data_IF_502825035885
#
_entry.id   IF_502825035885
#
_cell.length_a   1.000
_cell.length_b   1.000
_cell.length_c   1.000
_cell.angle_alpha   90.00
_cell.angle_beta   90.00
_cell.angle_gamma   90.00
#
_symmetry.space_group_name_H-M   'P 1'
#
loop_
_entity.id
_entity.type
_entity.pdbx_description
1 polymer ?
#
# COMPACT_ATOMS: atom_id res chain seq x y z
N UNK A 1 -22.54 58.08 -51.31
CA UNK A 1 -21.58 58.59 -51.58
C UNK A 1 -20.89 57.15 -51.06
N UNK A 2 -20.36 57.01 -52.40
CA UNK A 2 -19.18 55.74 -52.88
C UNK A 2 -18.06 55.19 -51.88
N UNK A 3 -17.99 53.68 -51.91
CA UNK A 3 -17.11 52.81 -51.76
C UNK A 3 -15.59 52.91 -51.65
N UNK A 4 -14.66 52.66 -51.20
CA UNK A 4 -13.95 51.71 -50.86
C UNK A 4 -12.33 52.74 -50.69
N UNK A 5 -11.67 52.10 -49.93
CA UNK A 5 -10.13 51.88 -49.89
C UNK A 5 -10.17 50.20 -49.38
N UNK A 6 -9.73 49.33 -49.66
CA UNK A 6 -8.22 48.69 -50.10
C UNK A 6 -7.56 47.89 -49.26
N UNK A 7 -8.22 46.59 -49.08
CA UNK A 7 -6.65 45.51 -48.65
C UNK A 7 -5.39 45.47 -49.14
N UNK A 8 -4.54 45.96 -48.24
CA UNK A 8 -2.93 45.45 -48.82
C UNK A 8 -2.57 44.89 -47.67
N UNK A 9 -1.96 43.76 -47.21
CA UNK A 9 -1.23 42.89 -48.13
C UNK A 9 -1.33 41.19 -47.88
N UNK A 10 -2.42 40.33 -48.57
CA UNK A 10 -2.23 39.21 -48.51
C UNK A 10 -1.06 38.19 -49.34
N UNK A 11 0.28 38.24 -48.51
CA UNK A 11 0.79 37.38 -49.37
C UNK A 11 0.85 36.14 -50.36
N UNK A 12 0.23 36.21 -51.56
CA UNK A 12 0.91 35.35 -52.63
C UNK A 12 0.67 35.90 -53.92
N UNK A 13 1.50 35.61 -55.00
CA UNK A 13 1.07 36.06 -56.40
C UNK A 13 0.23 35.39 -57.16
N UNK A 14 -0.31 36.43 -58.39
CA UNK A 14 -0.46 36.01 -59.64
C UNK A 14 -1.71 36.78 -59.98
N UNK A 15 -1.11 37.62 -61.29
CA UNK A 15 -1.43 38.03 -62.44
C UNK A 15 -2.97 37.90 -62.93
N UNK A 16 -3.35 39.10 -63.89
CA UNK A 16 -4.54 39.47 -64.50
C UNK A 16 -5.80 40.40 -64.21
N UNK A 17 -6.18 40.90 -65.30
CA UNK A 17 -5.74 41.77 -66.14
C UNK A 17 -7.03 42.74 -66.46
N UNK A 18 -6.91 43.92 -67.21
CA UNK A 18 -7.53 45.49 -67.53
C UNK A 18 -9.17 45.18 -67.40
N UNK A 19 -9.84 46.05 -67.53
CA UNK A 19 -10.11 47.16 -68.24
C UNK A 19 -10.66 48.46 -67.74
N UNK A 20 -11.15 49.61 -68.28
CA UNK A 20 -10.50 50.95 -68.21
C UNK A 20 -12.21 52.14 -68.06
N UNK A 21 -12.28 53.16 -67.66
CA UNK A 21 -13.27 54.13 -67.90
C UNK A 21 -13.56 54.59 -66.71
N UNK A 22 -13.67 55.77 -66.48
CA UNK A 22 -13.57 57.06 -66.98
C UNK A 22 -13.91 58.13 -65.63
N UNK A 23 -13.19 59.41 -65.99
CA UNK A 23 -13.49 60.42 -65.65
C UNK A 23 -13.24 61.10 -63.77
N UNK A 24 -12.21 61.88 -63.85
CA UNK A 24 -11.91 63.32 -63.35
C UNK A 24 -12.57 63.85 -61.54
N UNK A 25 -12.52 64.58 -60.87
CA UNK A 25 -12.07 65.67 -60.98
C UNK A 25 -11.38 65.91 -59.52
N UNK A 26 -9.97 66.37 -59.11
CA UNK A 26 -9.67 67.67 -58.26
C UNK A 26 -9.97 67.17 -56.71
N UNK A 27 -8.81 67.63 -56.27
CA UNK A 27 -8.40 68.81 -55.11
C UNK A 27 -9.08 68.90 -53.76
N UNK A 28 -8.68 68.41 -52.47
CA UNK A 28 -7.71 69.49 -52.09
C UNK A 28 -7.31 68.30 -50.51
N UNK A 29 -6.34 68.40 -50.16
CA UNK A 29 -5.68 69.52 -49.26
C UNK A 29 -6.11 68.90 -47.29
N UNK A 30 -4.92 68.86 -47.06
CA UNK A 30 -4.47 68.67 -45.61
C UNK A 30 -4.59 68.23 -44.64
N UNK A 31 -3.78 67.37 -44.12
CA UNK A 31 -3.43 67.42 -42.29
C UNK A 31 -2.98 66.10 -42.01
N UNK A 32 -1.54 66.03 -41.87
CA UNK A 32 -0.68 64.97 -41.28
C UNK A 32 -1.14 64.96 -39.78
N UNK A 33 -1.52 63.79 -39.31
CA UNK A 33 -1.16 63.43 -37.70
C UNK A 33 -0.90 62.36 -37.36
N UNK A 34 0.45 63.05 -36.76
CA UNK A 34 1.10 61.52 -35.82
C UNK A 34 0.78 60.88 -35.00
N UNK A 35 0.82 59.57 -35.00
CA UNK A 35 0.19 58.78 -33.93
C UNK A 35 1.42 58.17 -32.76
N UNK A 36 1.11 58.18 -31.52
CA UNK A 36 2.38 57.97 -30.47
C UNK A 36 1.61 56.47 -30.55
N UNK A 37 2.67 55.50 -30.18
CA UNK A 37 2.19 54.24 -29.79
C UNK A 37 2.48 53.79 -28.45
N UNK A 38 0.59 53.16 -28.05
CA UNK A 38 0.21 52.79 -26.96
C UNK A 38 1.01 51.60 -26.22
N UNK A 39 1.68 52.11 -24.96
CA UNK A 39 2.00 50.77 -23.90
C UNK A 39 1.04 49.77 -23.25
N UNK A 40 1.62 48.55 -23.39
CA UNK A 40 0.38 48.17 -22.79
C UNK A 40 1.17 47.12 -21.56
N UNK A 41 0.40 47.28 -20.45
CA UNK A 41 1.15 47.00 -19.07
C UNK A 41 0.44 45.76 -18.69
N UNK A 42 0.96 44.37 -18.37
CA UNK A 42 0.71 43.18 -18.17
C UNK A 42 -0.99 43.30 -17.09
N UNK A 43 -1.93 42.53 -17.03
CA UNK A 43 -2.47 42.32 -16.05
C UNK A 43 -2.49 41.77 -14.64
N UNK A 44 -2.69 42.52 -13.37
CA UNK A 44 -2.61 41.98 -12.14
C UNK A 44 -2.89 40.73 -11.80
N UNK A 45 -2.21 39.95 -11.64
CA UNK A 45 -2.32 38.55 -11.23
C UNK A 45 -3.36 38.70 -9.62
N UNK A 46 -4.66 38.04 -9.76
CA UNK A 46 -4.98 38.39 -8.28
C UNK A 46 -4.94 37.52 -7.07
N UNK A 47 -4.52 37.72 -6.02
CA UNK A 47 -4.20 37.56 -4.80
C UNK A 47 -4.65 36.17 -4.24
N UNK A 48 -5.68 36.20 -5.00
CA UNK A 48 -7.03 34.89 -4.68
C UNK A 48 -6.94 33.78 -5.36
N UNK A 49 -5.68 33.80 -6.38
CA UNK A 49 -5.17 32.50 -7.03
C UNK A 49 -3.69 31.90 -6.14
N UNK A 50 -3.22 32.78 -4.96
CA UNK A 50 -2.12 32.13 -4.49
C UNK A 50 -2.63 31.73 -3.03
N UNK A 51 -3.55 32.41 -2.25
CA UNK A 51 -4.67 31.60 -1.02
C UNK A 51 -4.78 30.48 -1.00
N UNK A 52 -6.01 30.45 -2.64
CA UNK A 52 -6.43 29.25 -3.19
C UNK A 52 -5.18 27.78 -2.76
N UNK A 53 -4.11 28.43 -3.33
CA UNK A 53 -3.18 27.28 -3.93
C UNK A 53 -2.58 26.79 -2.59
N UNK A 54 -2.68 27.66 -1.75
CA UNK A 54 -1.82 27.50 -0.03
C UNK A 54 -2.83 26.27 1.29
N UNK A 55 -4.42 26.91 0.37
CA UNK A 55 -5.11 26.18 1.09
C UNK A 55 -5.28 24.88 0.43
N UNK A 56 -5.22 24.23 -0.81
CA UNK A 56 -5.49 23.18 -1.57
C UNK A 56 -3.78 22.36 -0.99
N UNK A 57 -3.03 23.17 -0.99
CA UNK A 57 -1.31 22.59 -0.25
C UNK A 57 -1.70 22.25 1.29
N UNK A 58 -2.53 22.82 2.44
CA UNK A 58 -2.83 22.22 3.55
C UNK A 58 -3.92 21.43 3.70
N UNK A 59 -4.48 21.20 2.86
CA UNK A 59 -5.61 20.13 2.48
C UNK A 59 -4.76 18.67 2.26
N UNK A 60 -4.06 18.94 1.13
CA UNK A 60 -3.42 18.03 0.63
C UNK A 60 -2.07 17.54 1.41
N UNK A 61 -1.96 18.30 2.45
CA UNK A 61 -0.82 17.64 3.82
C UNK A 61 -1.89 17.07 4.49
N UNK A 62 -3.05 17.50 4.88
CA UNK A 62 -3.44 16.94 6.05
C UNK A 62 -4.11 15.54 5.29
N UNK A 63 -4.62 15.28 3.91
CA UNK A 63 -5.01 13.95 3.37
C UNK A 63 -3.85 13.23 3.27
N UNK A 64 -2.86 13.74 2.95
CA UNK A 64 -1.49 12.77 3.22
C UNK A 64 -0.69 12.81 4.54
N UNK A 65 -1.11 13.16 6.07
CA UNK A 65 -0.47 13.06 6.61
C UNK A 65 -1.37 12.09 7.06
N UNK A 66 -3.27 12.31 7.17
CA UNK A 66 -4.13 10.85 7.14
C UNK A 66 -3.86 10.12 6.50
N UNK A 67 -3.55 9.58 5.75
CA UNK A 67 -3.12 8.80 4.57
C UNK A 67 -1.60 7.81 5.23
N UNK A 68 -0.96 9.09 5.88
CA UNK A 68 0.46 8.08 6.54
C UNK A 68 0.11 7.86 7.87
N UNK A 69 -1.02 8.16 8.59
CA UNK A 69 -1.38 6.60 9.46
C UNK A 69 -2.18 5.62 8.92
N UNK A 70 -1.36 4.68 7.86
CA UNK A 70 -1.24 3.45 7.66
C UNK A 70 -1.15 2.75 9.17
N UNK A 71 -2.33 2.34 9.79
CA UNK A 71 -1.85 1.90 11.05
C UNK A 71 -0.48 0.63 10.77
N UNK A 72 0.74 1.27 11.66
CA UNK A 72 1.46 0.23 11.88
C UNK A 72 0.91 -1.12 12.84
N UNK A 73 1.33 -1.84 12.24
CA UNK A 73 0.98 -3.27 13.34
C UNK A 73 1.87 -3.71 14.49
N UNK A 74 1.25 -3.32 15.61
CA UNK A 74 1.98 -3.40 17.04
C UNK A 74 2.75 -4.49 16.94
N UNK A 75 4.26 -4.27 17.37
CA UNK A 75 4.81 -5.90 17.17
C UNK A 75 5.30 -5.66 19.23
N UNK A 76 4.59 -7.21 19.20
CA UNK A 76 5.23 -8.26 20.39
C UNK A 76 7.05 -8.48 20.59
N UNK A 77 6.98 -7.67 21.83
CA UNK A 77 8.57 -8.45 21.63
C UNK A 77 9.05 -9.32 23.32
N UNK A 78 7.69 -8.83 23.76
CA UNK A 78 8.06 -10.02 24.70
C UNK A 78 6.84 -11.19 25.47
N UNK A 79 6.91 -11.95 26.26
CA UNK A 79 5.71 -12.94 26.32
C UNK A 79 4.84 -12.44 27.65
N UNK A 80 4.96 -11.43 27.87
CA UNK A 80 3.76 -10.60 28.82
C UNK A 80 3.09 -10.25 27.75
N UNK A 81 3.67 -9.42 26.89
CA UNK A 81 2.55 -8.60 25.59
C UNK A 81 1.51 -9.77 24.58
N UNK A 82 2.39 -10.50 24.59
CA UNK A 82 1.39 -11.92 24.02
C UNK A 82 0.37 -12.23 24.94
N UNK A 83 0.44 -12.21 26.10
CA UNK A 83 -0.41 -13.20 26.95
C UNK A 83 -1.82 -11.95 27.37
N UNK A 84 -0.99 -10.65 27.49
CA UNK A 84 -1.61 -9.83 26.69
C UNK A 84 -3.11 -9.61 25.84
N UNK A 85 -2.59 -10.13 24.76
CA UNK A 85 -3.52 -10.21 23.85
C UNK A 85 -4.50 -11.19 23.92
N UNK A 86 -4.34 -12.32 24.84
CA UNK A 86 -4.83 -13.79 24.88
C UNK A 86 -5.02 -14.51 23.71
N UNK A 87 -4.03 -14.19 22.56
CA UNK A 87 -3.94 -15.05 21.59
C UNK A 87 -3.87 -16.66 21.65
N UNK A 88 -4.21 -17.09 20.90
CA UNK A 88 -4.69 -18.96 21.43
C UNK A 88 -5.09 -19.40 22.41
N UNK A 89 -5.56 -18.40 23.37
CA UNK A 89 -6.27 -19.16 24.75
C UNK A 89 -6.96 -18.20 25.65
N UNK A 90 -7.86 -18.89 26.07
CA UNK A 90 -8.18 -20.70 26.62
C UNK A 90 -8.88 -21.10 25.45
N UNK A 91 -8.21 -22.44 25.86
CA UNK A 91 -8.86 -23.40 24.71
C UNK A 91 -10.98 -23.53 24.60
N UNK A 92 -10.85 -23.53 23.57
CA UNK A 92 -11.06 -24.16 22.53
C UNK A 92 -9.98 -23.83 21.67
N UNK A 93 -9.08 -22.31 21.53
CA UNK A 93 -8.38 -21.57 21.02
C UNK A 93 -6.34 -22.00 21.05
N UNK A 94 -6.77 -22.50 19.89
CA UNK A 94 -5.25 -22.82 19.76
C UNK A 94 -3.73 -22.40 19.17
N UNK A 95 -4.12 -21.13 18.80
CA UNK A 95 -3.02 -20.19 18.95
C UNK A 95 -1.99 -20.22 19.22
N UNK A 96 -1.70 -20.56 20.43
CA UNK A 96 -0.69 -20.50 21.54
C UNK A 96 0.18 -21.50 21.02
N UNK A 97 -0.37 -22.65 21.07
CA UNK A 97 0.19 -23.95 20.83
C UNK A 97 0.66 -24.15 19.64
N UNK A 98 0.10 -23.71 18.28
CA UNK A 98 0.40 -23.42 16.94
C UNK A 98 1.46 -22.83 17.13
N UNK A 99 1.79 -21.44 17.37
CA UNK A 99 3.08 -20.91 17.65
C UNK A 99 3.96 -21.37 18.35
N UNK A 100 3.71 -21.95 19.55
CA UNK A 100 5.24 -22.31 20.30
C UNK A 100 5.57 -23.61 19.37
N UNK A 101 4.78 -24.41 18.89
CA UNK A 101 5.28 -25.49 17.90
C UNK A 101 5.76 -24.93 16.77
N UNK A 102 5.26 -24.12 15.76
CA UNK A 102 5.94 -22.95 14.89
C UNK A 102 7.46 -22.97 15.29
N UNK A 103 7.49 -21.81 16.47
CA UNK A 103 9.23 -21.06 16.15
C UNK A 103 10.30 -22.24 16.98
N UNK A 104 9.32 -23.60 17.30
CA UNK A 104 10.35 -24.21 17.47
C UNK A 104 11.03 -25.66 16.78
N UNK A 105 9.97 -25.85 15.75
CA UNK A 105 9.82 -26.78 14.82
C UNK A 105 10.32 -26.51 13.26
N UNK A 106 9.35 -25.70 12.95
CA UNK A 106 9.68 -24.64 11.78
C UNK A 106 10.48 -23.59 11.49
N UNK A 107 11.10 -23.44 12.35
CA UNK A 107 12.19 -21.92 12.03
C UNK A 107 13.75 -22.77 12.75
N UNK A 108 14.82 -22.22 12.32
CA UNK A 108 16.12 -22.43 13.64
C UNK A 108 16.62 -20.72 13.59
N UNK A 109 17.91 -21.05 14.24
CA UNK A 109 17.99 -20.04 15.13
C UNK A 109 18.48 -18.95 13.99
N UNK A 110 18.82 -18.61 13.03
CA UNK A 110 19.09 -18.05 11.46
C UNK A 110 17.47 -17.63 10.92
N UNK A 111 16.81 -17.65 11.34
CA UNK A 111 15.13 -17.91 10.77
C UNK A 111 15.10 -18.44 9.49
N UNK A 112 15.71 -19.70 8.91
CA UNK A 112 15.60 -20.64 7.89
C UNK A 112 14.07 -21.31 8.21
N UNK A 113 13.77 -21.35 7.32
CA UNK A 113 12.20 -22.36 6.65
C UNK A 113 12.48 -23.57 7.33
N UNK A 114 12.65 -24.65 8.46
CA UNK A 114 12.39 -25.56 8.36
C UNK A 114 11.29 -26.85 8.05
N UNK A 115 10.30 -25.85 7.94
CA UNK A 115 8.92 -26.66 7.61
C UNK A 115 9.14 -25.77 5.95
N UNK A 116 7.83 -26.73 5.31
CA UNK A 116 7.94 -26.50 3.59
C UNK A 116 6.44 -25.45 3.72
N UNK A 117 6.27 -24.31 3.53
CA UNK A 117 5.12 -23.28 3.46
C UNK A 117 4.64 -23.80 1.58
N UNK A 118 5.65 -24.10 0.77
CA UNK A 118 5.10 -23.83 -0.72
C UNK A 118 4.35 -25.47 -0.78
N UNK A 119 5.44 -26.40 -0.21
CA UNK A 119 4.75 -27.74 -0.35
C UNK A 119 3.36 -28.60 0.10
N UNK A 120 2.90 -26.67 1.23
CA UNK A 120 1.64 -26.85 1.78
C UNK A 120 2.17 -27.58 3.33
N UNK A 121 3.12 -28.18 3.68
CA UNK A 121 3.47 -29.12 4.89
C UNK A 121 2.44 -28.42 5.97
N UNK A 122 1.93 -29.32 7.11
CA UNK A 122 0.93 -28.94 7.77
C UNK A 122 0.13 -28.12 8.01
N UNK A 123 -0.50 -28.06 6.66
CA UNK A 123 -1.53 -26.77 6.16
C UNK A 123 -1.32 -25.91 6.10
N UNK A 124 0.06 -25.65 5.84
CA UNK A 124 0.29 -23.88 5.04
C UNK A 124 0.05 -23.92 3.63
N UNK A 125 -0.69 -22.50 3.26
CA UNK A 125 -0.94 -22.76 2.02
C UNK A 125 -0.69 -20.94 1.92
N UNK A 126 -0.88 -20.45 0.41
CA UNK A 126 -0.45 -19.26 0.13
C UNK A 126 -1.42 -17.70 0.89
N UNK A 127 -1.40 -16.86 1.36
CA UNK A 127 -1.71 -16.08 2.30
C UNK A 127 -1.72 -14.70 1.05
N UNK A 128 -3.11 -14.02 0.76
CA UNK A 128 -2.82 -13.50 -0.94
C UNK A 128 -2.87 -11.86 0.09
N UNK A 129 -3.31 -11.73 0.87
CA UNK A 129 -3.38 -10.51 1.30
C UNK A 129 -4.23 -9.42 0.88
N UNK A 130 -4.83 -9.89 0.44
CA UNK A 130 -5.84 -9.08 -0.31
C UNK A 130 -7.04 -7.93 0.49
N UNK A 131 -7.12 -7.84 1.68
CA UNK A 131 -7.59 -6.82 2.32
C UNK A 131 -6.36 -5.59 3.03
N UNK A 132 -4.96 -5.98 2.06
CA UNK A 132 -3.79 -5.05 3.04
C UNK A 132 -3.81 -5.05 4.31
N UNK A 133 -4.00 -6.05 4.85
CA UNK A 133 -3.75 -6.42 6.63
C UNK A 133 -2.29 -6.62 6.77
N UNK A 134 -1.61 -7.12 6.31
CA UNK A 134 -0.12 -7.18 6.35
C UNK A 134 0.63 -6.11 5.33
N UNK A 135 1.74 -5.70 5.31
CA UNK A 135 2.77 -4.66 4.46
C UNK A 135 2.54 -5.38 3.09
N UNK A 136 2.35 -4.61 1.96
CA UNK A 136 2.18 -5.36 0.53
C UNK A 136 4.06 -5.32 0.56
N UNK A 137 3.63 -6.51 -0.76
CA UNK A 137 5.37 -6.89 -1.34
C UNK A 137 5.22 -6.32 -1.89
N UNK A 138 6.67 -5.46 -2.12
CA UNK A 138 7.29 -4.92 -3.34
C UNK A 138 6.84 -5.87 -4.29
N UNK A 139 7.94 -7.00 -4.21
CA UNK A 139 8.56 -8.04 -5.13
C UNK A 139 8.09 -9.47 -4.33
N UNK A 140 6.80 -9.39 -5.54
CA UNK A 140 6.03 -10.94 -5.29
C UNK A 140 6.95 -12.61 -5.71
N UNK A 141 7.91 -12.13 -6.68
CA UNK A 141 8.86 -12.90 -7.11
C UNK A 141 10.09 -13.71 -6.03
N UNK A 142 10.14 -12.73 -5.27
CA UNK A 142 11.28 -13.21 -4.10
C UNK A 142 10.60 -13.69 -3.23
N UNK A 143 9.49 -12.40 -2.63
CA UNK A 143 8.78 -12.82 -0.94
C UNK A 143 6.85 -13.29 -1.76
N UNK A 144 7.00 -14.53 -0.44
CA UNK A 144 5.45 -14.51 -0.52
C UNK A 144 4.89 -14.72 0.87
N UNK A 145 3.69 -14.29 1.33
CA UNK A 145 3.37 -14.61 2.50
C UNK A 145 2.39 -16.29 2.33
N UNK A 146 2.93 -16.90 3.32
CA UNK A 146 2.14 -18.47 3.65
C UNK A 146 0.94 -18.16 4.83
N UNK A 147 -0.17 -18.80 5.05
CA UNK A 147 -0.48 -18.62 6.54
C UNK A 147 -0.64 -20.34 6.68
N UNK A 148 -0.81 -21.13 8.11
CA UNK A 148 -1.07 -21.62 8.50
C UNK A 148 -2.03 -21.77 10.04
N UNK A 149 -2.42 -22.76 10.46
CA UNK A 149 -3.53 -22.95 11.95
C UNK A 149 -5.03 -22.92 11.50
N UNK A 150 -5.32 -23.07 9.56
CA UNK A 150 -6.68 -23.29 9.59
C UNK A 150 -6.82 -25.09 9.69
N UNK A 151 -7.68 -25.41 10.76
CA UNK A 151 -7.34 -26.52 11.06
C UNK A 151 -8.52 -27.09 9.92
N UNK A 152 -9.18 -26.65 9.25
CA UNK A 152 -9.87 -26.99 7.78
C UNK A 152 -8.93 -27.35 6.78
N UNK A 153 -8.03 -26.81 6.58
CA UNK A 153 -6.85 -26.78 5.50
C UNK A 153 -6.49 -28.41 4.81
N UNK A 154 -6.18 -28.48 4.03
CA UNK A 154 -5.93 -29.95 3.52
C UNK A 154 -4.17 -29.63 4.42
N UNK A 155 -3.71 -30.92 5.03
CA UNK A 155 -2.59 -31.33 5.49
C UNK A 155 -2.46 -30.81 6.89
N UNK A 156 -3.09 -29.92 7.53
CA UNK A 156 -3.62 -29.45 8.48
C UNK A 156 -4.07 -30.62 10.02
N UNK A 157 -4.64 -31.92 9.46
CA UNK A 157 -3.98 -32.80 10.11
C UNK A 157 -2.83 -33.47 10.19
N UNK A 158 -2.09 -32.88 10.02
CA UNK A 158 -0.88 -33.82 10.01
C UNK A 158 0.21 -32.74 11.34
N UNK A 159 -0.30 -31.75 11.61
CA UNK A 159 0.03 -30.81 12.97
C UNK A 159 0.05 -31.46 13.98
N UNK A 160 1.06 -31.47 14.80
CA UNK A 160 1.05 -31.82 16.15
C UNK A 160 0.08 -32.24 17.03
N UNK A 161 -0.78 -33.26 17.76
CA UNK A 161 -2.14 -33.75 18.32
C UNK A 161 -2.00 -32.32 19.33
N UNK A 162 -1.44 -32.09 19.79
CA UNK A 162 -1.16 -30.79 21.17
C UNK A 162 -1.91 -29.91 20.37
N UNK A 163 -1.61 -28.66 18.89
CA UNK A 163 -2.19 -27.74 18.78
C UNK A 163 -3.41 -27.99 18.16
N UNK A 164 -3.66 -29.55 17.50
CA UNK A 164 -5.28 -29.63 17.40
C UNK A 164 -6.26 -30.34 18.30
N UNK A 165 -5.62 -30.68 19.57
CA UNK A 165 -6.77 -31.21 20.59
C UNK A 165 -8.07 -30.78 21.08
N UNK A 166 -8.19 -29.26 20.64
CA UNK A 166 -9.24 -28.60 21.12
C UNK A 166 -10.00 -28.57 20.18
N UNK A 167 -9.84 -28.70 19.08
CA UNK A 167 -10.33 -28.47 17.52
C UNK A 167 -12.09 -29.06 17.09
N UNK A 168 -12.98 -28.27 17.43
CA UNK A 168 -14.23 -28.85 17.11
C UNK A 168 -14.54 -28.09 16.55
N UNK A 169 -15.25 -28.78 14.72
CA UNK A 169 -15.65 -28.25 13.34
C UNK A 169 -17.04 -27.57 13.33
N UNK A 170 -18.10 -27.66 15.18
CA UNK A 170 -19.14 -26.70 15.54
C UNK A 170 -18.70 -25.21 16.19
N UNK A 171 -17.21 -25.46 16.99
CA UNK A 171 -17.08 -24.19 17.12
C UNK A 171 -16.15 -23.17 16.35
N UNK A 172 -16.55 -22.03 16.21
CA UNK A 172 -15.42 -21.36 15.11
C UNK A 172 -14.43 -21.16 15.92
N UNK A 173 -14.12 -20.78 17.00
CA UNK A 173 -13.38 -20.05 17.95
C UNK A 173 -12.31 -21.08 17.79
N UNK A 174 -12.48 -22.54 17.89
CA UNK A 174 -11.70 -23.87 17.85
C UNK A 174 -10.68 -23.74 16.77
N UNK A 175 -10.85 -22.48 15.56
CA UNK A 175 -10.37 -22.94 14.41
C UNK A 175 -9.85 -21.45 13.94
N UNK A 176 -10.12 -20.47 14.90
CA UNK A 176 -9.92 -18.94 14.50
C UNK A 176 -8.42 -18.67 14.46
N UNK A 177 -7.35 -19.22 14.83
CA UNK A 177 -6.06 -18.79 15.13
C UNK A 177 -5.05 -18.69 13.42
N UNK A 178 -4.04 -18.09 13.70
CA UNK A 178 -3.33 -18.13 12.55
C UNK A 178 -2.01 -17.40 12.74
N UNK A 179 -1.12 -18.09 12.34
CA UNK A 179 -0.16 -17.80 11.99
C UNK A 179 0.26 -17.68 10.12
N UNK A 180 0.96 -16.50 10.10
CA UNK A 180 1.18 -16.03 8.84
C UNK A 180 2.72 -15.75 8.93
N UNK A 181 3.77 -16.03 7.55
CA UNK A 181 4.82 -16.07 7.58
C UNK A 181 5.25 -15.04 6.32
N UNK A 182 6.47 -14.46 6.17
CA UNK A 182 6.78 -13.71 5.14
C UNK A 182 8.09 -14.75 4.77
N UNK A 183 7.79 -15.68 3.52
CA UNK A 183 8.79 -16.28 3.18
C UNK A 183 9.65 -15.75 1.89
N UNK A 184 11.02 -15.39 2.37
CA UNK A 184 11.90 -15.42 1.12
C UNK A 184 12.29 -16.91 0.25
N UNK A 185 11.64 -16.60 -0.57
CA UNK A 185 11.37 -18.08 -1.25
C UNK A 185 12.84 -18.46 -2.06
N UNK A 186 14.07 -17.71 -2.51
CA UNK A 186 14.75 -17.55 -2.79
C UNK A 186 16.22 -18.11 -1.87
N UNK A 187 15.84 -17.52 -0.57
CA UNK A 187 16.50 -17.94 0.52
C UNK A 187 16.31 -18.92 1.62
N UNK A 188 15.00 -19.07 1.36
CA UNK A 188 14.51 -20.26 2.07
C UNK A 188 14.42 -19.46 3.71
N UNK A 189 14.09 -18.46 3.73
CA UNK A 189 14.50 -17.25 4.98
C UNK A 189 12.74 -16.61 5.26
N UNK A 190 12.02 -16.84 6.48
CA UNK A 190 11.33 -16.57 7.33
C UNK A 190 11.81 -14.57 7.59
N UNK A 191 11.10 -14.07 6.99
CA UNK A 191 11.92 -12.78 7.09
C UNK A 191 10.87 -11.84 8.36
N UNK A 192 9.64 -12.24 8.16
CA UNK A 192 8.60 -12.27 9.60
C UNK A 192 7.66 -13.28 10.11
N UNK A 193 7.10 -12.46 10.89
CA UNK A 193 6.47 -13.64 11.56
C UNK A 193 5.19 -12.70 12.06
N UNK A 194 3.93 -13.28 12.17
CA UNK A 194 2.75 -12.11 12.31
C UNK A 194 1.78 -13.73 12.83
N UNK A 195 1.16 -13.19 13.91
CA UNK A 195 -0.13 -13.85 14.30
C UNK A 195 -1.12 -12.90 14.28
N UNK A 196 -2.31 -14.00 14.53
CA UNK A 196 -3.54 -13.61 13.74
C UNK A 196 -4.61 -13.74 13.94
N UNK A 197 -5.97 -13.30 14.79
CA UNK A 197 -7.05 -14.37 14.69
C UNK A 197 -8.40 -13.76 13.84
N UNK A 198 -8.82 -14.88 12.46
CA UNK A 198 -9.24 -14.92 11.52
C UNK A 198 -8.85 -13.64 10.71
N UNK A 199 -8.12 -13.12 10.93
CA UNK A 199 -6.99 -11.92 9.92
C UNK A 199 -7.52 -10.98 10.23
N UNK A 200 -8.55 -10.65 11.89
CA UNK A 200 -9.16 -9.38 12.24
C UNK A 200 -7.88 -8.41 12.63
N UNK A 201 -7.70 -6.86 11.67
CA UNK A 201 -6.77 -5.44 11.84
C UNK A 201 -6.40 -5.47 13.43
N UNK A 202 -7.08 -5.78 14.27
CA UNK A 202 -6.99 -5.17 15.96
C UNK A 202 -6.06 -6.33 16.53
N UNK A 203 -6.58 -8.02 15.91
CA UNK A 203 -6.26 -9.14 16.74
C UNK A 203 -4.91 -9.50 15.44
N UNK A 204 -4.11 -8.62 14.70
CA UNK A 204 -2.92 -9.13 14.59
C UNK A 204 -1.79 -8.39 14.87
N UNK A 205 -0.67 -9.01 15.00
CA UNK A 205 0.76 -8.44 15.90
C UNK A 205 1.61 -9.14 14.96
N UNK A 206 2.60 -8.08 14.70
CA UNK A 206 3.99 -8.55 14.21
C UNK A 206 4.33 -9.37 15.64
N UNK A 207 5.22 -10.58 15.26
CA UNK A 207 6.64 -10.88 16.09
C UNK A 207 7.68 -10.30 16.23
N UNK A 208 8.24 -9.43 17.06
CA UNK A 208 9.42 -8.95 17.53
C UNK A 208 10.50 -10.13 17.66
N UNK A 209 11.73 -9.98 17.14
CA UNK A 209 13.15 -11.10 17.15
C UNK A 209 13.29 -11.41 18.93
N UNK A 210 13.01 -10.63 19.90
CA UNK A 210 13.30 -10.74 21.32
C UNK A 210 12.08 -11.50 21.22
N UNK A 211 10.92 -11.53 21.25
CA UNK A 211 9.77 -12.97 21.56
C UNK A 211 10.12 -13.91 21.04
N UNK A 212 10.29 -13.98 19.77
CA UNK A 212 11.07 -15.30 19.20
C UNK A 212 12.19 -15.55 20.15
N UNK A 213 12.76 -15.14 20.55
CA UNK A 213 14.03 -15.87 20.89
C UNK A 213 13.69 -16.28 22.13
N UNK A 214 12.36 -15.55 23.31
CA UNK A 214 12.14 -15.99 24.71
C UNK A 214 11.30 -16.88 24.63
N UNK A 215 10.51 -17.32 23.18
CA UNK A 215 9.85 -18.37 23.36
C UNK A 215 10.61 -19.99 22.89
N UNK A 216 11.85 -19.36 22.43
CA UNK A 216 12.43 -20.67 22.02
C UNK A 216 13.17 -21.04 23.02
N UNK A 217 13.71 -20.49 24.15
CA UNK A 217 14.21 -20.43 25.47
C UNK A 217 13.39 -21.26 26.56
N UNK A 218 11.76 -21.02 26.54
CA UNK A 218 11.02 -21.24 27.48
C UNK A 218 10.55 -22.71 27.84
N UNK A 219 11.07 -23.69 26.94
CA UNK A 219 11.65 -25.25 27.39
C UNK A 219 12.25 -25.23 27.81
N UNK A 220 13.47 -24.50 28.07
CA UNK A 220 14.39 -25.58 28.55
C UNK A 220 14.63 -24.86 30.26
N UNK A 221 13.65 -24.12 30.88
CA UNK A 221 13.27 -23.78 32.08
C UNK A 221 11.98 -24.98 32.41
N UNK A 222 11.27 -25.01 31.33
CA UNK A 222 9.64 -26.03 31.94
C UNK A 222 10.40 -27.41 32.00
N UNK A 223 11.32 -27.85 31.43
CA UNK A 223 12.16 -29.21 31.69
C UNK A 223 13.00 -29.36 32.77
N UNK A 224 13.29 -28.60 33.48
CA UNK A 224 13.92 -28.63 34.50
C UNK A 224 12.94 -28.83 36.02
N UNK A 225 11.19 -28.72 36.04
CA UNK A 225 10.74 -28.29 37.14
C UNK A 225 9.90 -30.16 37.50
N UNK A 226 10.80 -31.31 36.47
CA UNK A 226 10.28 -32.42 36.82
C UNK A 226 10.58 -33.70 37.33
#
# INVERSE_FOLDING_TARGET
MTHKSRKCCTNQPRRCRLIINNLELKLSSSAERTCHPLQDSPPPVSADSFSLRTAMREHLIRLLAILVITSSLKTLNSEEELWDTHFGYPPPRHGLALLMWYVKKCIDNNMVALCDPVAGEFGFHPFLNTGSLLPPLKDKRTYAYFTIGNLHYKHAKDLPYEVRKYYDPHDELSNMDRVVVKLNMNKNKIEDIYISEHYNPDRTFLMGVLLIEDLRGLQNLTQKTT
#
